data_IF_330283220284
#
_entry.id   IF_330283220284
#
_cell.length_a   1.000
_cell.length_b   1.000
_cell.length_c   1.000
_cell.angle_alpha   90.00
_cell.angle_beta   90.00
_cell.angle_gamma   90.00
#
_symmetry.space_group_name_H-M   'P 1'
#
loop_
_entity.id
_entity.type
_entity.pdbx_description
1 polymer ?
#
# COMPACT_ATOMS: atom_id res chain seq x y z
N UNK A 1 -15.93 9.20 -6.59
CA UNK A 1 -14.37 9.75 -6.82
C UNK A 1 -13.82 8.95 -7.94
N UNK A 2 -12.92 9.80 -8.70
CA UNK A 2 -11.49 9.31 -9.09
C UNK A 2 -10.50 8.20 -8.77
N UNK A 3 -10.63 7.19 -9.63
CA UNK A 3 -9.47 5.94 -8.97
C UNK A 3 -8.37 6.11 -9.60
N UNK A 4 -7.41 5.80 -8.77
CA UNK A 4 -6.19 4.89 -9.88
C UNK A 4 -6.32 3.85 -10.31
N UNK A 5 -5.86 2.94 -10.15
CA UNK A 5 -6.09 1.64 -9.76
C UNK A 5 -7.22 0.81 -8.81
N UNK A 6 -8.40 0.51 -9.19
CA UNK A 6 -9.23 -0.02 -7.98
C UNK A 6 -9.47 -1.26 -8.51
N UNK A 7 -9.50 -2.04 -7.15
CA UNK A 7 -9.67 -4.01 -7.01
C UNK A 7 -10.86 -4.17 -6.16
N UNK A 8 -11.57 -4.76 -6.32
CA UNK A 8 -12.70 -5.31 -5.70
C UNK A 8 -13.01 -6.98 -5.33
N UNK A 9 -13.34 -7.22 -4.02
CA UNK A 9 -13.26 -9.01 -3.78
C UNK A 9 -12.04 -9.16 -3.61
N UNK A 10 -12.25 -10.17 -2.59
CA UNK A 10 -11.11 -11.30 -2.31
C UNK A 10 -9.80 -11.73 -3.34
N UNK A 11 -10.72 -12.06 -4.33
CA UNK A 11 -9.86 -12.84 -5.11
C UNK A 11 -8.79 -11.85 -6.19
N UNK A 12 -9.60 -10.98 -6.67
CA UNK A 12 -9.00 -9.26 -6.79
C UNK A 12 -7.78 -8.83 -6.39
N UNK A 13 -8.02 -8.52 -5.19
CA UNK A 13 -7.78 -7.94 -4.05
C UNK A 13 -5.96 -9.02 -3.94
N UNK A 14 -6.21 -10.27 -4.20
CA UNK A 14 -5.30 -10.90 -4.03
C UNK A 14 -4.48 -10.84 -4.71
N UNK A 15 -4.65 -11.14 -6.62
CA UNK A 15 -3.70 -10.68 -7.40
C UNK A 15 -3.44 -9.43 -7.60
N UNK A 16 -3.59 -8.60 -7.33
CA UNK A 16 -2.96 -7.03 -7.08
C UNK A 16 -2.18 -6.62 -6.42
N UNK A 17 -2.36 -7.79 -4.66
CA UNK A 17 -1.06 -7.59 -4.02
C UNK A 17 0.16 -8.22 -4.29
N UNK A 18 -0.40 -9.67 -5.15
CA UNK A 18 0.97 -10.30 -5.65
C UNK A 18 1.89 -10.39 -6.50
N UNK A 19 0.78 -9.14 -7.89
CA UNK A 19 1.47 -7.90 -8.40
C UNK A 19 3.05 -7.55 -8.00
N UNK A 20 2.91 -6.88 -6.86
CA UNK A 20 3.90 -6.32 -6.00
C UNK A 20 5.05 -7.10 -6.34
N UNK A 21 5.14 -8.33 -5.64
CA UNK A 21 6.20 -8.88 -5.59
C UNK A 21 6.97 -9.88 -6.72
N UNK A 22 6.06 -9.53 -7.49
CA UNK A 22 6.62 -9.93 -8.93
C UNK A 22 7.59 -9.11 -9.58
N UNK A 23 7.00 -7.46 -9.34
CA UNK A 23 8.06 -6.25 -9.91
C UNK A 23 9.02 -6.22 -8.68
N UNK A 24 9.02 -5.95 -7.77
CA UNK A 24 9.74 -5.97 -6.55
C UNK A 24 9.95 -7.28 -5.98
N UNK A 25 10.88 -8.32 -5.98
CA UNK A 25 10.55 -9.53 -5.41
C UNK A 25 11.22 -9.35 -3.67
N UNK A 26 12.37 -8.63 -3.44
CA UNK A 26 12.82 -7.87 -2.20
C UNK A 26 12.52 -6.93 -1.67
N UNK A 27 11.12 -6.52 -2.25
CA UNK A 27 10.14 -5.51 -1.61
C UNK A 27 10.05 -5.43 -0.14
N UNK A 28 10.65 -4.20 0.66
CA UNK A 28 10.69 -3.67 1.89
C UNK A 28 9.71 -2.70 2.17
N UNK A 29 8.48 -2.71 3.14
CA UNK A 29 8.41 -1.58 3.74
C UNK A 29 8.87 -1.27 5.11
N UNK A 30 9.65 0.05 5.31
CA UNK A 30 9.91 0.25 6.80
C UNK A 30 9.71 1.67 6.92
N UNK A 31 10.59 2.40 7.85
CA UNK A 31 10.15 4.06 8.11
C UNK A 31 9.29 4.03 8.61
N UNK A 32 8.01 3.09 9.28
CA UNK A 32 6.71 3.37 9.25
C UNK A 32 6.12 4.22 10.01
N UNK A 33 5.19 4.78 10.20
CA UNK A 33 4.21 5.78 11.46
C UNK A 33 2.96 5.40 11.37
N UNK A 34 2.04 4.59 11.98
CA UNK A 34 0.87 4.19 11.96
C UNK A 34 -0.36 4.82 13.15
N UNK A 35 -1.28 5.52 12.60
CA UNK A 35 -2.12 6.43 13.22
C UNK A 35 -3.67 5.78 13.14
N UNK A 36 -4.47 5.50 13.99
CA UNK A 36 -5.46 5.13 14.01
C UNK A 36 -6.34 6.08 15.01
N UNK A 37 -7.71 6.56 14.19
CA UNK A 37 -8.80 7.17 15.04
C UNK A 37 -9.87 6.03 14.80
N UNK A 38 -10.11 5.53 16.39
CA UNK A 38 -10.96 4.73 17.14
C UNK A 38 -12.71 5.07 17.23
N UNK A 39 -13.02 6.34 17.02
CA UNK A 39 -13.82 7.13 16.81
C UNK A 39 -14.50 6.93 15.16
N UNK A 40 -13.97 7.00 14.55
CA UNK A 40 -13.89 6.90 12.98
C UNK A 40 -13.87 5.76 12.10
N UNK A 41 -13.12 4.76 12.77
CA UNK A 41 -12.92 3.82 12.41
C UNK A 41 -11.36 3.68 11.12
N UNK A 42 -11.09 4.25 11.38
CA UNK A 42 -9.95 4.82 10.35
C UNK A 42 -8.80 5.15 10.77
N UNK A 43 -7.74 4.64 9.62
CA UNK A 43 -6.37 4.72 9.76
C UNK A 43 -5.43 5.22 8.99
N UNK A 44 -4.21 5.70 9.29
CA UNK A 44 -3.36 6.09 7.86
C UNK A 44 -2.31 5.39 8.56
N UNK A 45 -1.55 4.82 7.85
CA UNK A 45 0.06 4.80 7.60
C UNK A 45 1.29 4.94 7.06
N UNK A 46 2.11 5.71 7.50
CA UNK A 46 2.90 6.25 6.31
C UNK A 46 4.34 5.18 6.28
N UNK A 47 5.00 5.25 5.12
CA UNK A 47 6.13 4.07 4.69
C UNK A 47 7.04 4.49 3.76
N UNK A 48 8.27 4.05 4.09
CA UNK A 48 9.47 3.91 2.86
C UNK A 48 9.57 2.98 2.31
N UNK A 49 8.90 2.48 0.55
CA UNK A 49 9.09 1.09 -0.12
C UNK A 49 10.65 0.97 -0.09
N UNK A 50 11.39 0.20 0.10
CA UNK A 50 12.37 -0.06 -1.07
C UNK A 50 12.11 -1.49 -1.45
N UNK A 51 13.26 -1.83 -2.73
CA UNK A 51 13.23 -3.01 -3.37
C UNK A 51 14.22 -3.01 -4.85
N UNK A 52 14.56 -3.82 -5.55
CA UNK A 52 14.95 -3.88 -7.09
C UNK A 52 14.18 -4.17 -7.99
N UNK A 53 13.97 -3.55 -8.67
CA UNK A 53 13.39 -4.48 -9.95
C UNK A 53 13.73 -5.01 -11.11
N UNK A 54 13.30 -6.12 -11.81
CA UNK A 54 13.59 -7.29 -12.12
C UNK A 54 15.01 -6.87 -13.13
N UNK A 55 14.86 -5.50 -13.69
CA UNK A 55 16.61 -5.43 -14.39
C UNK A 55 17.57 -4.89 -13.63
N UNK A 56 17.41 -4.64 -12.32
CA UNK A 56 18.12 -4.30 -11.27
C UNK A 56 18.35 -3.54 -10.77
N UNK A 57 17.46 -2.71 -10.97
CA UNK A 57 17.11 -0.78 -10.40
C UNK A 57 16.73 -0.88 -8.85
N UNK A 58 17.44 -0.12 -8.38
CA UNK A 58 17.09 -0.08 -6.95
C UNK A 58 15.82 0.83 -6.97
N UNK A 59 14.75 0.89 -5.96
CA UNK A 59 13.97 1.53 -6.07
C UNK A 59 13.37 1.99 -4.60
N UNK A 60 13.55 3.65 -4.36
CA UNK A 60 12.95 3.85 -3.21
C UNK A 60 11.83 5.01 -3.30
N UNK A 61 10.37 4.44 -2.75
CA UNK A 61 9.61 5.33 -2.66
C UNK A 61 8.88 5.37 -1.39
N UNK A 62 8.21 7.00 -1.42
CA UNK A 62 7.54 7.34 0.40
C UNK A 62 6.53 7.30 -0.34
N UNK A 63 5.52 6.73 0.24
CA UNK A 63 3.97 7.03 0.58
C UNK A 63 3.09 6.56 2.24
N UNK A 64 2.10 6.58 1.91
CA UNK A 64 0.63 6.60 2.83
C UNK A 64 0.06 5.55 2.05
N UNK A 65 -0.88 4.90 3.29
CA UNK A 65 -2.19 4.03 3.00
C UNK A 65 -2.89 4.87 3.73
N UNK A 66 -4.73 5.02 3.62
CA UNK A 66 -5.72 5.26 4.39
C UNK A 66 -6.16 4.25 4.87
N UNK A 67 -6.85 3.68 5.38
CA UNK A 67 -7.54 2.92 5.85
C UNK A 67 -9.01 2.77 6.40
N UNK A 68 -9.84 1.71 5.85
CA UNK A 68 -11.16 2.31 6.51
C UNK A 68 -11.72 0.80 7.38
N UNK A 69 -12.02 0.82 8.75
CA UNK A 69 -11.89 -0.29 9.35
C UNK A 69 -13.19 -0.94 9.84
N UNK A 70 -13.95 -2.51 9.49
CA UNK A 70 -14.78 -2.53 10.18
C UNK A 70 -15.20 -3.75 10.90
N UNK A 71 -15.28 -4.31 12.58
CA UNK A 71 -14.82 -5.28 13.16
C UNK A 71 -13.56 -5.77 13.55
N UNK A 72 -12.71 -4.72 13.37
CA UNK A 72 -11.13 -4.91 13.38
C UNK A 72 -10.49 -5.36 12.47
N UNK A 73 -11.17 -5.04 11.12
CA UNK A 73 -11.25 -5.76 10.00
C UNK A 73 -10.74 -5.02 8.93
N UNK A 74 -9.83 -4.77 7.82
CA UNK A 74 -9.39 -3.82 6.38
C UNK A 74 -10.98 -3.95 6.01
N UNK A 75 -11.51 -2.85 5.41
CA UNK A 75 -12.42 -3.13 4.31
C UNK A 75 -12.21 -2.43 3.66
N UNK A 76 -11.33 -1.03 3.80
CA UNK A 76 -10.63 -0.45 2.53
C UNK A 76 -9.21 0.24 2.48
N UNK A 77 -8.64 0.53 1.76
CA UNK A 77 -7.40 0.96 1.66
C UNK A 77 -7.16 1.80 0.09
N UNK A 78 -6.56 2.95 0.54
CA UNK A 78 -6.33 3.60 -0.49
C UNK A 78 -4.82 4.06 -0.49
N UNK A 79 -3.61 4.00 -1.74
CA UNK A 79 -2.58 4.00 -1.45
C UNK A 79 -2.19 5.07 -2.35
N UNK A 80 -1.47 6.01 -1.64
CA UNK A 80 -0.83 7.13 -2.41
C UNK A 80 0.92 7.22 -2.27
N UNK A 81 1.14 7.16 -3.48
CA UNK A 81 2.80 6.86 -3.39
C UNK A 81 3.54 8.48 -4.01
N UNK A 82 4.50 8.78 -3.59
CA UNK A 82 5.23 10.10 -3.95
C UNK A 82 6.30 9.39 -5.13
N UNK A 83 6.00 9.46 -6.39
CA UNK A 83 6.74 9.09 -7.25
C UNK A 83 7.55 10.66 -7.67
N UNK A 84 9.27 11.03 -7.49
CA UNK A 84 9.54 11.95 -7.90
C UNK A 84 10.52 11.25 -9.47
N UNK A 85 9.73 12.00 -10.42
CA UNK A 85 10.27 11.66 -11.71
C UNK A 85 11.95 13.08 -12.00
#
# INVERSE_FOLDING_TARGET
MPWGARFEGKENVRKALAMRFEGLPDVHYGKDEHFFDSTADTGISKWTLTGTTPDGTPKEVQGCDFYTFRDGKVIRKDSYWKIVE
#
